data_IF_074811582113
#
_entry.id   IF_074811582113
#
_cell.length_a   1.000
_cell.length_b   1.000
_cell.length_c   1.000
_cell.angle_alpha   90.00
_cell.angle_beta   90.00
_cell.angle_gamma   90.00
#
_symmetry.space_group_name_H-M   'P 1'
#
loop_
_entity.id
_entity.type
_entity.pdbx_description
1 polymer ?
#
# COMPACT_ATOMS: atom_id res chain seq x y z
N UNK A 1 -13.95 -11.86 -23.53
CA UNK A 1 -12.92 -12.53 -22.92
C UNK A 1 -13.14 -12.43 -21.36
N UNK A 2 -12.97 -12.88 -20.36
CA UNK A 2 -12.90 -12.61 -19.15
C UNK A 2 -11.56 -13.28 -18.61
N UNK A 3 -11.21 -12.34 -17.85
CA UNK A 3 -9.45 -12.32 -17.07
C UNK A 3 -10.07 -12.49 -15.74
N UNK A 4 -9.18 -13.52 -15.43
CA UNK A 4 -9.64 -14.35 -13.53
C UNK A 4 -8.53 -13.33 -13.11
N UNK A 5 -8.57 -12.17 -11.68
CA UNK A 5 -7.74 -11.84 -11.20
C UNK A 5 -7.36 -12.38 -10.12
N UNK A 6 -6.69 -13.08 -9.46
CA UNK A 6 -5.90 -13.55 -8.26
C UNK A 6 -5.57 -12.42 -7.26
N UNK A 7 -6.36 -12.11 -6.06
CA UNK A 7 -5.67 -10.76 -5.54
C UNK A 7 -6.62 -9.54 -5.05
N UNK A 8 -7.70 -9.47 -4.33
CA UNK A 8 -8.34 -8.31 -3.53
C UNK A 8 -7.81 -6.69 -3.30
N UNK A 9 -6.37 -6.53 -3.43
CA UNK A 9 -5.02 -5.88 -3.21
C UNK A 9 -5.82 -4.39 -4.20
N UNK A 10 -4.99 -3.46 -3.83
CA UNK A 10 -4.87 -2.24 -5.00
C UNK A 10 -4.39 -2.96 -6.04
N UNK A 11 -3.52 -3.29 -6.10
CA UNK A 11 -3.43 -3.85 -7.75
C UNK A 11 -4.06 -4.71 -8.96
N UNK A 12 -4.80 -5.73 -7.86
CA UNK A 12 -6.08 -6.04 -8.60
C UNK A 12 -7.20 -5.14 -8.59
N UNK A 13 -7.56 -4.87 -7.60
CA UNK A 13 -8.76 -3.69 -7.79
C UNK A 13 -8.31 -2.91 -8.80
N UNK A 14 -7.27 -2.37 -9.08
CA UNK A 14 -7.23 -1.04 -9.85
C UNK A 14 -7.25 -1.96 -11.75
N UNK A 15 -6.98 -3.30 -11.95
CA UNK A 15 -6.60 -3.94 -12.70
C UNK A 15 -7.91 -4.26 -13.18
N UNK A 16 -8.82 -4.81 -12.41
CA UNK A 16 -10.20 -4.60 -12.94
C UNK A 16 -10.82 -3.44 -12.66
N UNK A 17 -10.37 -2.31 -12.48
CA UNK A 17 -11.29 -1.11 -12.86
C UNK A 17 -10.68 -0.63 -14.31
N UNK A 18 -9.92 -0.84 -14.43
CA UNK A 18 -9.36 0.11 -15.73
C UNK A 18 -9.85 -1.41 -16.94
N UNK A 19 -9.71 -2.79 -16.69
CA UNK A 19 -10.40 -3.32 -17.71
C UNK A 19 -11.49 -2.83 -17.73
N UNK A 20 -13.16 -2.81 -16.59
CA UNK A 20 -14.00 -2.63 -16.81
C UNK A 20 -14.65 -1.88 -17.51
N UNK A 21 -13.31 -0.20 -17.56
CA UNK A 21 -13.59 0.80 -18.13
C UNK A 21 -13.33 0.45 -19.94
N UNK A 22 -13.05 -1.02 -20.48
CA UNK A 22 -12.41 -1.15 -21.54
C UNK A 22 -13.72 -2.41 -22.13
N UNK A 23 -14.68 -2.70 -21.20
CA UNK A 23 -15.66 -3.44 -21.41
C UNK A 23 -15.36 -4.87 -21.42
N UNK A 24 -13.72 -4.74 -20.68
CA UNK A 24 -13.59 -6.33 -20.49
C UNK A 24 -13.83 -6.88 -19.48
N UNK A 25 -14.71 -8.25 -19.43
CA UNK A 25 -14.91 -8.85 -18.28
C UNK A 25 -14.22 -9.27 -16.87
N UNK A 26 -14.59 -9.23 -15.95
CA UNK A 26 -12.86 -9.60 -14.50
C UNK A 26 -13.63 -10.17 -13.48
N UNK A 27 -12.82 -11.24 -13.24
CA UNK A 27 -13.45 -11.55 -11.90
C UNK A 27 -12.09 -11.66 -10.79
N UNK A 28 -12.60 -10.87 -9.39
CA UNK A 28 -11.24 -10.34 -8.77
C UNK A 28 -11.87 -11.91 -7.97
N UNK A 29 -10.50 -12.86 -7.75
CA UNK A 29 -10.90 -13.69 -6.57
C UNK A 29 -9.61 -13.48 -5.31
N UNK A 30 -10.29 -13.44 -4.51
CA UNK A 30 -9.62 -12.58 -2.96
C UNK A 30 -9.39 -13.61 -1.95
N UNK A 31 -8.85 -14.29 -1.44
CA UNK A 31 -8.58 -15.42 -0.47
C UNK A 31 -9.43 -14.79 0.71
N UNK A 32 -9.18 -14.06 1.66
CA UNK A 32 -9.90 -12.97 2.63
C UNK A 32 -10.95 -12.11 2.93
N UNK A 33 -10.07 -11.23 1.80
CA UNK A 33 -11.35 -9.60 2.51
C UNK A 33 -10.49 -8.34 1.44
N UNK A 34 -10.99 -7.93 1.07
CA UNK A 34 -10.70 -6.56 -0.01
C UNK A 34 -9.68 -6.09 1.29
N UNK A 35 -8.32 -5.52 0.41
CA UNK A 35 -7.21 -4.88 1.11
C UNK A 35 -6.85 -5.33 2.68
N UNK A 36 -7.18 -6.47 2.58
CA UNK A 36 -6.95 -6.72 3.88
C UNK A 36 -5.58 -7.14 4.55
N UNK A 37 -4.80 -7.19 3.38
CA UNK A 37 -3.33 -7.23 3.67
C UNK A 37 -2.39 -5.48 3.88
N UNK A 38 -1.44 -5.83 2.78
CA UNK A 38 -0.61 -4.62 2.96
C UNK A 38 -1.47 -3.71 2.17
N UNK A 39 -2.26 -4.10 1.14
CA UNK A 39 -3.27 -2.57 0.72
C UNK A 39 -4.35 -1.59 1.60
N UNK A 40 -4.36 -2.43 2.75
CA UNK A 40 -5.25 -1.83 3.60
C UNK A 40 -4.14 -0.81 4.64
N UNK A 41 -3.08 -1.56 5.10
CA UNK A 41 -2.35 -1.23 6.04
C UNK A 41 -1.22 -0.45 6.03
N UNK A 42 -0.94 -0.49 4.78
CA UNK A 42 0.49 0.73 4.42
C UNK A 42 -0.12 2.77 4.54
N UNK A 43 0.96 3.25 4.86
CA UNK A 43 0.62 4.71 4.97
C UNK A 43 0.37 5.58 4.07
N UNK A 44 0.64 5.18 2.65
CA UNK A 44 -0.55 5.41 1.39
C UNK A 44 0.05 6.96 0.90
N UNK A 45 1.42 7.12 1.15
CA UNK A 45 1.85 8.16 0.46
C UNK A 45 2.26 7.74 -0.95
N UNK A 46 2.61 8.86 -1.37
CA UNK A 46 2.51 8.97 -2.91
C UNK A 46 3.41 10.43 -3.14
N UNK A 47 4.93 9.50 -4.11
CA UNK A 47 5.64 10.80 -4.75
C UNK A 47 6.19 10.88 -6.31
N UNK A 48 5.97 11.93 -6.56
CA UNK A 48 5.72 11.72 -8.44
C UNK A 48 7.06 11.44 -8.83
N UNK A 49 7.93 11.37 -7.92
CA UNK A 49 9.80 11.87 -8.66
C UNK A 49 10.96 11.47 -8.01
N UNK A 50 10.58 10.01 -7.12
CA UNK A 50 11.29 9.56 -6.09
C UNK A 50 12.03 8.18 -7.31
N UNK A 51 11.08 7.88 -7.92
CA UNK A 51 11.44 6.79 -8.86
C UNK A 51 12.33 7.38 -10.39
N UNK A 52 12.43 8.59 -10.19
CA UNK A 52 13.20 9.56 -11.92
C UNK A 52 14.77 8.60 -11.93
N UNK A 53 14.99 8.50 -12.71
CA UNK A 53 16.32 7.38 -13.67
C UNK A 53 16.42 6.76 -13.08
N UNK A 54 14.82 5.89 -13.29
CA UNK A 54 14.78 4.64 -13.06
C UNK A 54 13.82 3.75 -14.14
N UNK A 55 13.25 2.39 -14.61
CA UNK A 55 12.75 1.84 -15.42
C UNK A 55 11.02 1.95 -15.00
N UNK A 56 11.10 2.62 -13.41
CA UNK A 56 9.75 2.88 -13.06
C UNK A 56 9.41 4.05 -13.26
N UNK A 57 10.04 5.03 -13.66
CA UNK A 57 9.41 6.62 -13.73
C UNK A 57 8.40 6.54 -14.52
N UNK A 58 8.28 6.39 -15.69
CA UNK A 58 6.73 6.76 -16.24
C UNK A 58 5.98 6.19 -15.80
N UNK A 59 5.92 5.03 -14.87
CA UNK A 59 4.97 3.94 -14.56
C UNK A 59 4.61 5.07 -12.88
N UNK A 60 5.37 5.64 -12.53
CA UNK A 60 5.27 6.43 -10.94
C UNK A 60 4.23 7.54 -10.90
N UNK A 61 5.22 8.07 -12.91
CA UNK A 61 3.93 9.75 -12.76
C UNK A 61 2.96 9.58 -13.03
N UNK A 62 2.55 9.03 -13.93
CA UNK A 62 1.64 8.19 -14.34
C UNK A 62 0.44 7.85 -13.01
N UNK A 63 0.96 7.21 -12.27
CA UNK A 63 0.47 6.47 -11.38
C UNK A 63 -0.17 8.01 -10.10
N UNK A 64 0.75 8.80 -10.08
CA UNK A 64 0.56 9.78 -9.39
C UNK A 64 -0.32 10.88 -9.94
N UNK A 65 -0.20 11.18 -10.90
CA UNK A 65 -1.37 11.85 -12.25
C UNK A 65 -2.95 11.57 -12.00
N UNK A 66 -2.91 9.71 -11.42
CA UNK A 66 -3.87 9.11 -11.79
C UNK A 66 -4.54 9.32 -10.48
N UNK A 67 -3.98 9.50 -9.64
CA UNK A 67 -4.78 9.89 -8.09
C UNK A 67 -5.25 10.99 -7.58
N UNK A 68 -4.92 11.76 -8.60
CA UNK A 68 -5.44 13.73 -8.74
C UNK A 68 -6.32 13.41 -9.71
N UNK A 69 -6.82 12.52 -10.15
CA UNK A 69 -7.79 12.49 -11.79
C UNK A 69 -9.15 11.77 -10.82
N UNK A 70 -8.59 10.47 -10.68
CA UNK A 70 -9.70 9.37 -9.97
C UNK A 70 -10.73 9.86 -8.96
N UNK A 71 -10.65 10.48 -8.08
CA UNK A 71 -11.48 11.29 -7.05
C UNK A 71 -12.78 11.83 -7.79
N UNK A 72 -12.42 12.55 -9.03
CA UNK A 72 -13.65 13.47 -9.41
C UNK A 72 -14.06 12.12 -11.15
N UNK A 73 -13.21 11.37 -11.33
CA UNK A 73 -13.72 10.74 -12.35
C UNK A 73 -14.56 9.66 -11.73
N UNK A 74 -14.32 8.80 -10.53
CA UNK A 74 -14.89 7.62 -9.51
C UNK A 74 -16.56 8.18 -8.48
N UNK A 75 -15.62 9.32 -7.99
CA UNK A 75 -16.70 9.95 -7.10
C UNK A 75 -16.52 9.58 -5.86
N UNK A 76 -15.43 9.40 -5.38
CA UNK A 76 -15.20 9.08 -4.15
C UNK A 76 -14.28 9.89 -2.71
N UNK A 77 -14.41 9.87 -1.37
CA UNK A 77 -13.91 10.24 -0.47
C UNK A 77 -12.75 9.01 -0.05
N UNK A 78 -11.30 8.91 -0.26
CA UNK A 78 -10.42 8.47 0.19
C UNK A 78 -8.68 8.95 1.15
N UNK A 79 -9.50 10.42 1.07
CA UNK A 79 -8.39 11.24 2.27
C UNK A 79 -7.50 11.54 0.79
N UNK A 80 -7.64 11.80 -0.34
CA UNK A 80 -6.81 12.15 -1.21
C UNK A 80 -6.21 13.65 -1.18
N UNK A 81 -5.06 14.35 -0.46
CA UNK A 81 -4.38 15.44 -0.33
C UNK A 81 -3.05 15.61 -0.79
N UNK A 82 -2.84 16.92 -1.89
CA UNK A 82 -1.28 17.06 -1.73
C UNK A 82 -1.04 17.37 -0.30
N UNK A 83 0.73 17.24 -0.41
CA UNK A 83 0.96 17.76 1.13
C UNK A 83 2.38 17.89 0.50
N UNK A 84 2.63 18.80 1.97
CA UNK A 84 4.53 19.12 1.67
C UNK A 84 5.30 17.98 2.93
N UNK A 85 6.32 17.48 2.43
CA UNK A 85 7.22 16.40 2.89
C UNK A 85 8.73 16.55 3.24
N UNK A 86 8.97 16.61 4.43
CA UNK A 86 10.27 17.31 5.13
C UNK A 86 11.12 15.66 5.44
N UNK A 87 12.31 16.13 5.45
CA UNK A 87 13.56 15.13 6.22
C UNK A 87 13.76 15.91 7.25
N UNK A 88 14.69 14.95 7.75
CA UNK A 88 15.01 15.32 9.32
C UNK A 88 15.53 14.32 10.42
N UNK A 89 15.55 14.41 11.28
CA UNK A 89 16.01 13.34 12.45
C UNK A 89 15.11 13.75 13.80
N UNK A 90 15.13 12.62 14.43
CA UNK A 90 14.42 12.72 15.98
C UNK A 90 15.52 11.90 16.92
N UNK A 91 15.41 12.57 18.38
CA UNK A 91 15.81 12.03 19.40
C UNK A 91 15.18 12.17 20.51
N UNK A 92 14.69 11.38 21.16
CA UNK A 92 14.16 11.13 22.54
C UNK A 92 15.10 12.24 23.71
N UNK A 93 16.03 11.98 23.48
CA UNK A 93 16.42 12.89 24.78
C UNK A 93 16.65 14.11 24.59
N UNK A 94 16.10 14.99 23.83
CA UNK A 94 16.26 16.39 23.11
C UNK A 94 14.62 16.84 23.79
N UNK A 95 13.43 15.81 24.23
CA UNK A 95 12.17 16.19 23.99
C UNK A 95 11.97 17.22 24.65
N UNK A 96 12.73 17.54 25.47
CA UNK A 96 12.40 19.09 26.53
C UNK A 96 13.21 19.86 26.34
N UNK A 97 13.73 20.01 25.06
CA UNK A 97 14.32 20.75 24.37
C UNK A 97 13.42 21.69 23.18
N UNK A 98 13.44 23.16 23.12
CA UNK A 98 12.77 23.98 21.93
C UNK A 98 13.05 22.96 20.83
N UNK A 99 11.82 22.59 19.72
CA UNK A 99 12.13 22.15 18.57
C UNK A 99 13.61 22.95 17.59
N UNK A 100 14.00 21.80 17.14
CA UNK A 100 15.01 21.99 16.27
C UNK A 100 14.54 23.50 15.19
N UNK A 101 15.80 22.93 14.20
CA UNK A 101 14.89 23.62 12.58
C UNK A 101 13.49 23.03 12.56
N UNK A 102 12.48 23.54 12.27
CA UNK A 102 11.05 23.09 12.08
C UNK A 102 10.53 23.65 10.57
N UNK A 103 11.26 23.80 10.01
CA UNK A 103 10.70 24.83 8.38
C UNK A 103 9.28 25.36 8.94
N UNK A 104 8.85 26.01 9.68
CA UNK A 104 7.15 26.33 10.22
C UNK A 104 6.58 25.42 10.51
N UNK A 105 6.91 23.65 10.62
CA UNK A 105 5.97 22.59 11.24
C UNK A 105 6.02 22.91 12.69
N UNK A 106 4.59 22.96 12.91
CA UNK A 106 4.46 23.42 14.25
C UNK A 106 3.39 22.01 15.27
N UNK A 107 3.40 21.42 14.83
CA UNK A 107 2.97 19.87 15.21
C UNK A 107 4.18 18.57 15.64
N UNK A 108 5.32 19.62 15.44
CA UNK A 108 6.70 18.15 15.66
C UNK A 108 7.20 19.13 17.59
N UNK A 109 7.45 18.31 18.33
CA UNK A 109 7.91 18.09 19.17
C UNK A 109 9.49 18.67 19.52
N UNK A 110 9.90 19.02 20.61
CA UNK A 110 11.42 19.27 20.57
C UNK A 110 12.61 18.46 20.30
N UNK A 111 12.41 17.15 20.53
CA UNK A 111 13.38 16.10 19.68
C UNK A 111 13.44 16.05 18.10
N UNK A 112 12.52 16.74 17.90
CA UNK A 112 12.29 16.65 15.73
C UNK A 112 13.18 17.87 15.57
N UNK A 113 14.09 17.45 14.41
CA UNK A 113 14.70 18.76 13.69
C UNK A 113 14.68 18.33 12.28
N UNK A 114 13.99 19.17 11.74
CA UNK A 114 13.61 18.81 9.76
C UNK A 114 14.91 19.27 9.36
N UNK A 115 15.58 19.16 8.22
CA UNK A 115 16.75 19.71 7.79
C UNK A 115 16.90 19.98 6.30
N UNK A 116 15.13 19.05 5.92
CA UNK A 116 15.56 19.49 4.37
C UNK A 116 13.93 19.05 4.49
N UNK A 117 13.14 19.46 2.91
CA UNK A 117 12.50 19.08 2.11
C UNK A 117 12.40 18.26 1.18
N UNK A 118 11.83 17.63 1.56
CA UNK A 118 11.82 16.27 0.46
C UNK A 118 10.97 16.62 -0.84
N UNK A 119 9.66 17.31 -0.86
CA UNK A 119 8.52 17.23 -1.53
C UNK A 119 7.81 18.40 -1.19
N UNK A 120 6.76 18.86 -2.12
CA UNK A 120 6.17 19.72 -1.98
C UNK A 120 4.51 19.62 -2.54
N UNK A 121 3.50 20.49 -2.39
CA UNK A 121 2.42 20.04 -3.24
C UNK A 121 2.26 19.28 -4.25
N UNK A 122 3.11 20.16 -5.28
CA UNK A 122 3.27 19.39 -6.36
C UNK A 122 3.73 18.04 -6.62
N UNK A 123 5.02 17.70 -5.70
CA UNK A 123 5.19 16.15 -5.83
C UNK A 123 5.49 15.22 -4.90
N UNK A 124 4.48 15.48 -3.59
CA UNK A 124 4.00 14.75 -2.84
C UNK A 124 2.48 14.56 -2.70
N UNK A 125 1.69 13.55 -2.40
CA UNK A 125 0.50 13.43 -2.20
C UNK A 125 0.00 12.05 -1.04
N UNK A 126 -1.20 12.22 -0.34
CA UNK A 126 -1.46 10.98 0.20
C UNK A 126 -2.50 10.30 0.05
N UNK A 127 -3.03 9.31 0.08
CA UNK A 127 -4.49 8.92 0.25
C UNK A 127 -4.55 7.98 1.35
N UNK A 128 -6.11 7.34 1.68
CA UNK A 128 -6.04 6.35 2.95
C UNK A 128 -6.38 4.99 1.93
N UNK A 129 -5.19 4.19 2.20
CA UNK A 129 -5.24 2.99 1.48
C UNK A 129 -6.21 1.97 1.14
N UNK A 130 -6.93 1.49 2.69
CA UNK A 130 -7.64 0.80 2.00
C UNK A 130 -8.94 1.62 1.79
N UNK A 131 -9.52 2.94 2.04
CA UNK A 131 -10.75 3.43 1.39
C UNK A 131 -10.20 3.56 -0.14
N UNK A 132 -9.45 3.96 -0.54
CA UNK A 132 -8.95 4.05 -2.07
C UNK A 132 -9.01 2.13 -2.44
N UNK A 133 -8.28 1.36 -2.43
CA UNK A 133 -8.53 0.10 -2.63
C UNK A 133 -10.16 -0.24 -2.69
N UNK A 134 -11.21 0.33 -1.39
CA UNK A 134 -12.33 -0.33 -2.05
C UNK A 134 -13.01 0.44 -2.96
N UNK A 135 -12.58 1.81 -3.17
CA UNK A 135 -13.66 2.35 -4.41
C UNK A 135 -12.96 2.40 -5.33
N UNK A 136 -11.75 2.05 -5.41
CA UNK A 136 -11.83 0.88 -7.09
C UNK A 136 -12.09 0.03 -6.87
N UNK A 137 -12.25 -1.14 -6.18
CA UNK A 137 -13.27 -2.04 -6.34
C UNK A 137 -14.46 -2.23 -6.96
N UNK A 138 -15.19 -0.93 -5.57
CA UNK A 138 -16.74 -0.87 -5.77
C UNK A 138 -16.94 0.15 -7.24
N UNK A 139 -15.87 0.42 -7.35
CA UNK A 139 -15.97 1.63 -9.09
C UNK A 139 -16.00 0.47 -9.98
N UNK A 140 -14.77 -0.54 -10.41
CA UNK A 140 -15.15 -1.89 -10.96
C UNK A 140 -16.40 -2.76 -11.02
N UNK A 141 -16.88 -3.00 -10.09
CA UNK A 141 -18.08 -3.53 -9.66
C UNK A 141 -19.47 -2.84 -10.50
N UNK A 142 -19.26 -1.48 -10.47
CA UNK A 142 -20.25 -0.74 -10.46
C UNK A 142 -20.30 -0.47 -12.61
N UNK A 143 -19.02 -0.77 -12.93
CA UNK A 143 -19.06 -1.23 -14.51
C UNK A 143 -18.97 -2.82 -14.53
N UNK A 144 -19.36 -3.71 -14.19
CA UNK A 144 -19.51 -5.00 -14.42
C UNK A 144 -18.39 -6.08 -13.97
N UNK A 145 -17.83 -5.54 -13.18
CA UNK A 145 -16.61 -6.40 -12.59
C UNK A 145 -16.80 -7.38 -11.31
N UNK A 146 -16.66 -8.65 -11.45
CA UNK A 146 -17.08 -9.47 -9.49
C UNK A 146 -15.83 -9.69 -8.90
N UNK A 147 -16.25 -9.83 -7.78
CA UNK A 147 -15.47 -10.79 -6.84
C UNK A 147 -16.27 -11.44 -6.42
N UNK A 148 -15.40 -12.90 -6.36
CA UNK A 148 -15.65 -13.58 -5.71
C UNK A 148 -14.31 -14.24 -4.54
N UNK A 149 -14.74 -14.15 -2.98
CA UNK A 149 -14.10 -14.74 -1.63
C UNK A 149 -13.65 -16.36 -2.26
N UNK A 150 -12.53 -16.85 -1.76
CA UNK A 150 -11.87 -17.95 -2.58
C UNK A 150 -10.64 -18.17 -2.66
N UNK A 151 -10.04 -19.55 -2.10
CA UNK A 151 -8.78 -19.27 -2.05
C UNK A 151 -8.26 -20.06 -3.89
N UNK A 152 -7.54 -19.28 -4.34
CA UNK A 152 -6.79 -19.49 -5.62
C UNK A 152 -5.86 -21.02 -5.29
N UNK A 153 -5.40 -22.11 -5.73
CA UNK A 153 -4.55 -22.42 -5.52
C UNK A 153 -4.25 -23.72 -6.46
N UNK A 154 -4.36 -23.20 -7.70
CA UNK A 154 -3.66 -23.33 -8.96
C UNK A 154 -4.34 -22.62 -10.33
N UNK A 155 -3.01 -22.60 -11.10
CA UNK A 155 -3.59 -22.50 -12.73
C UNK A 155 -3.94 -23.33 -13.59
N UNK A 156 -5.24 -23.37 -14.45
CA UNK A 156 -5.36 -24.18 -15.34
C UNK A 156 -4.86 -24.12 -16.70
N UNK A 157 -4.52 -24.86 -17.31
CA UNK A 157 -3.47 -24.82 -18.52
C UNK A 157 -4.37 -25.42 -19.48
N UNK A 158 -4.03 -25.41 -20.60
CA UNK A 158 -4.77 -25.81 -22.06
C UNK A 158 -4.24 -27.86 -21.90
N UNK A 159 -4.72 -28.71 -22.75
CA UNK A 159 -4.44 -29.58 -22.57
C UNK A 159 -2.94 -29.64 -23.69
N UNK A 160 -2.43 -29.07 -24.20
CA UNK A 160 -1.60 -28.88 -25.29
C UNK A 160 -0.22 -28.03 -24.21
N UNK A 161 -0.83 -27.86 -23.43
CA UNK A 161 0.38 -26.71 -22.36
C UNK A 161 0.46 -25.34 -22.71
N UNK A 162 -0.07 -24.99 -23.71
CA UNK A 162 -0.50 -23.97 -24.12
C UNK A 162 -1.44 -23.00 -23.61
N UNK A 163 -1.45 -21.77 -23.13
CA UNK A 163 -2.11 -20.73 -22.84
C UNK A 163 -2.91 -21.28 -21.38
N UNK A 164 -3.75 -20.22 -20.95
CA UNK A 164 -4.36 -20.49 -19.86
C UNK A 164 -5.60 -20.89 -19.91
N UNK A 165 -6.63 -21.83 -18.97
CA UNK A 165 -7.85 -22.48 -19.40
C UNK A 165 -8.71 -21.53 -17.83
N UNK A 166 -7.80 -21.55 -16.68
CA UNK A 166 -8.44 -20.73 -15.55
C UNK A 166 -7.76 -20.94 -14.60
N UNK A 167 -8.23 -20.95 -13.01
CA UNK A 167 -8.05 -21.23 -12.19
C UNK A 167 -8.58 -21.87 -11.52
N UNK A 168 -8.35 -23.06 -10.39
CA UNK A 168 -8.26 -23.08 -9.58
C UNK A 168 -9.02 -22.75 -8.34
N UNK A 169 -9.81 -22.74 -7.55
CA UNK A 169 -10.66 -22.16 -6.27
C UNK A 169 -11.21 -23.07 -5.57
N UNK A 170 -11.12 -23.19 -4.34
CA UNK A 170 -11.88 -24.04 -3.21
C UNK A 170 -12.15 -25.40 -4.21
N UNK A 171 -11.16 -26.15 -4.87
CA UNK A 171 -11.13 -27.54 -5.49
C UNK A 171 -12.22 -27.23 -6.67
N UNK A 172 -12.88 -26.31 -7.22
CA UNK A 172 -13.34 -25.99 -8.26
C UNK A 172 -12.70 -25.16 -9.58
N UNK A 173 -12.47 -25.68 -10.93
CA UNK A 173 -11.89 -24.83 -11.75
C UNK A 173 -13.44 -23.70 -12.03
N UNK A 174 -12.58 -22.27 -12.35
CA UNK A 174 -13.47 -21.13 -12.67
C UNK A 174 -12.64 -21.29 -13.66
N UNK A 175 -13.19 -21.10 -15.18
CA UNK A 175 -12.96 -20.86 -16.41
C UNK A 175 -12.89 -19.41 -16.79
N UNK A 176 -11.67 -18.96 -17.74
CA UNK A 176 -11.40 -18.08 -18.02
C UNK A 176 -9.98 -17.51 -18.89
N UNK A 177 -10.10 -16.91 -19.84
CA UNK A 177 -9.10 -16.49 -20.83
C UNK A 177 -7.59 -15.91 -20.59
N UNK A 178 -7.93 -15.23 -19.45
CA UNK A 178 -6.06 -15.16 -19.34
C UNK A 178 -6.50 -14.91 -17.23
N UNK A 179 -5.14 -14.69 -17.14
CA UNK A 179 -5.19 -15.38 -14.99
C UNK A 179 -4.17 -13.95 -15.04
N UNK A 180 -4.61 -12.94 -13.76
CA UNK A 180 -3.19 -11.95 -13.34
C UNK A 180 -3.10 -12.66 -11.95
N UNK A 181 -1.64 -12.39 -11.57
CA UNK A 181 -1.38 -12.88 -10.31
C UNK A 181 -1.19 -11.49 -9.86
N UNK A 182 -1.93 -11.27 -8.41
CA UNK A 182 -2.00 -9.98 -7.76
C UNK A 182 -1.99 -9.64 -6.11
N UNK A 183 -1.77 -11.29 -6.20
CA UNK A 183 -1.52 -11.82 -4.67
C UNK A 183 -0.57 -10.99 -3.50
N UNK A 184 0.19 -10.06 -3.76
CA UNK A 184 0.82 -9.03 -2.93
C UNK A 184 2.33 -10.34 -3.05
N UNK A 185 2.67 -10.36 -1.92
CA UNK A 185 3.91 -11.35 -1.16
C UNK A 185 3.34 -12.51 -1.33
N UNK A 186 2.03 -13.32 -0.93
CA UNK A 186 1.78 -14.58 -1.54
C UNK A 186 1.68 -14.95 -2.84
N UNK A 187 2.36 -14.29 -3.75
CA UNK A 187 2.50 -14.17 -5.27
C UNK A 187 3.66 -15.63 -5.56
N UNK A 188 4.58 -15.31 -3.90
CA UNK A 188 4.96 -16.91 -4.05
C UNK A 188 4.57 -18.28 -4.33
N UNK A 189 3.42 -18.43 -4.12
CA UNK A 189 2.63 -19.47 -4.08
C UNK A 189 2.82 -19.93 -5.76
N UNK A 190 2.46 -19.00 -6.88
CA UNK A 190 2.39 -18.89 -8.12
C UNK A 190 3.08 -19.37 -8.61
N UNK A 191 4.59 -19.47 -8.07
CA UNK A 191 5.89 -20.06 -8.64
C UNK A 191 5.83 -21.81 -8.97
N UNK A 192 4.74 -22.01 -7.80
CA UNK A 192 4.37 -23.32 -7.78
C UNK A 192 3.39 -23.97 -8.67
N UNK A 193 3.22 -23.31 -10.07
CA UNK A 193 1.84 -23.03 -10.53
C UNK A 193 2.38 -22.94 -11.83
N UNK A 194 3.30 -21.99 -11.79
CA UNK A 194 3.80 -21.40 -13.13
C UNK A 194 5.47 -21.25 -12.66
N UNK A 195 6.27 -20.90 -14.02
CA UNK A 195 7.60 -20.64 -13.93
C UNK A 195 7.65 -19.03 -13.36
N UNK A 196 7.64 -18.21 -12.90
CA UNK A 196 7.81 -16.76 -12.49
C UNK A 196 8.84 -16.67 -11.39
N UNK A 197 9.17 -15.80 -11.83
CA UNK A 197 10.18 -15.36 -10.30
C UNK A 197 9.94 -15.26 -8.94
N UNK A 198 10.96 -15.70 -8.48
CA UNK A 198 10.51 -15.58 -6.63
C UNK A 198 10.05 -14.12 -6.01
N UNK A 199 8.89 -14.34 -5.44
CA UNK A 199 8.50 -12.85 -4.64
C UNK A 199 8.37 -13.22 -2.84
N UNK A 200 9.09 -12.05 -2.78
CA UNK A 200 9.05 -12.41 -0.88
C UNK A 200 8.70 -11.41 -0.33
N UNK A 201 8.09 -11.52 1.18
CA UNK A 201 7.26 -10.33 1.91
C UNK A 201 8.20 -9.47 3.16
N UNK A 202 8.25 -8.81 2.68
CA UNK A 202 8.78 -7.61 3.83
C UNK A 202 7.56 -7.58 4.75
N UNK A 203 8.14 -7.56 6.63
CA UNK A 203 6.87 -7.04 7.28
C UNK A 203 6.94 -5.77 7.94
N UNK A 204 6.31 -4.73 6.97
CA UNK A 204 6.51 -3.46 8.02
C UNK A 204 5.49 -3.74 9.12
N UNK A 205 5.90 -2.61 10.94
CA UNK A 205 5.23 -2.39 11.20
C UNK A 205 4.71 -1.36 11.70
N UNK A 206 3.62 -0.91 11.70
CA UNK A 206 3.20 0.37 11.66
C UNK A 206 1.99 0.71 13.40
N UNK A 207 1.63 1.90 13.50
CA UNK A 207 0.82 1.77 14.64
C UNK A 207 -0.17 3.42 14.16
N UNK A 208 -1.31 3.47 14.12
CA UNK A 208 -2.40 4.51 14.13
C UNK A 208 -2.80 5.37 15.38
N UNK A 209 -2.33 6.30 15.30
CA UNK A 209 -3.09 7.51 16.55
C UNK A 209 -3.61 8.04 16.38
N UNK A 210 -5.06 8.17 17.11
CA UNK A 210 -6.10 9.04 16.78
C UNK A 210 -5.40 10.40 17.46
N UNK A 211 -4.87 11.50 16.45
CA UNK A 211 -4.55 12.85 16.25
C UNK A 211 -5.12 14.09 16.48
N UNK A 212 -6.41 13.49 15.63
CA UNK A 212 -7.38 14.76 15.65
C UNK A 212 -7.04 15.24 14.56
N UNK A 213 -7.99 16.22 13.84
CA UNK A 213 -8.54 16.77 12.17
C UNK A 213 -7.45 18.02 12.33
N UNK A 214 -6.56 18.54 12.98
CA UNK A 214 -5.93 19.76 12.66
C UNK A 214 -4.78 19.86 12.44
N UNK A 215 -4.30 18.63 12.44
CA UNK A 215 -2.75 18.47 11.51
C UNK A 215 -2.67 18.73 10.16
N UNK A 216 -1.76 20.01 9.61
CA UNK A 216 -1.63 20.47 8.53
C UNK A 216 -1.33 18.91 7.56
N UNK A 217 -1.36 19.41 6.14
CA UNK A 217 -1.04 18.58 5.22
C UNK A 217 0.40 18.19 4.97
N UNK A 218 1.10 17.50 6.00
CA UNK A 218 2.44 17.83 6.16
C UNK A 218 2.96 16.08 6.06
N UNK A 219 4.25 15.21 5.76
CA UNK A 219 4.71 14.13 6.22
C UNK A 219 5.99 14.44 6.63
N UNK A 220 6.52 13.54 7.33
CA UNK A 220 7.76 13.45 7.96
C UNK A 220 8.21 12.16 7.64
N UNK A 221 9.56 11.81 7.42
CA UNK A 221 10.74 11.04 7.01
C UNK A 221 11.87 10.81 7.58
N UNK A 222 11.82 10.61 8.77
CA UNK A 222 12.97 11.00 9.65
C UNK A 222 13.78 9.54 10.02
N UNK A 223 15.10 10.18 10.51
CA UNK A 223 15.81 9.57 10.68
C UNK A 223 16.11 9.28 12.33
N UNK A 224 16.13 8.26 13.34
CA UNK A 224 16.26 8.21 15.10
C UNK A 224 16.80 6.93 14.96
N UNK A 225 18.00 7.98 15.99
CA UNK A 225 18.93 7.00 16.90
C UNK A 225 18.21 6.53 18.32
N UNK A 226 17.58 5.14 17.89
CA UNK A 226 17.39 3.77 18.80
C UNK A 226 18.34 3.95 20.42
N UNK A 227 19.28 3.51 19.76
CA UNK A 227 20.55 3.25 20.27
C UNK A 227 21.82 3.54 19.64
N UNK A 228 23.36 3.45 20.19
CA UNK A 228 24.63 4.07 19.45
C UNK A 228 24.28 2.28 18.10
N UNK A 229 24.63 2.77 17.05
CA UNK A 229 24.65 1.49 15.92
C UNK A 229 23.56 1.47 15.66
N UNK A 230 22.38 1.80 15.87
CA UNK A 230 21.10 1.30 15.67
C UNK A 230 19.97 2.60 15.20
N UNK A 231 20.16 2.74 13.81
CA UNK A 231 19.09 3.73 13.24
C UNK A 231 17.80 3.41 12.67
N UNK A 232 16.59 3.80 13.31
CA UNK A 232 15.39 3.41 12.73
C UNK A 232 15.21 4.35 11.71
N UNK A 233 14.00 4.89 10.86
CA UNK A 233 13.60 5.62 9.97
C UNK A 233 12.17 5.83 9.97
N UNK A 234 11.90 6.42 11.12
CA UNK A 234 10.25 6.82 11.33
C UNK A 234 9.58 7.52 9.83
N UNK A 235 8.89 7.26 9.78
CA UNK A 235 7.56 7.52 8.86
C UNK A 235 6.05 7.80 9.54
N UNK A 236 6.10 9.48 8.89
CA UNK A 236 5.01 9.91 9.96
C UNK A 236 3.86 10.60 9.05
N UNK A 237 2.38 10.57 8.84
CA UNK A 237 1.93 10.77 7.98
C UNK A 237 0.05 10.83 8.32
N UNK A 238 0.06 12.04 8.87
CA UNK A 238 -1.22 12.98 9.61
C UNK A 238 -2.36 11.85 8.25
N UNK A 239 -3.54 12.21 8.64
CA UNK A 239 -4.41 11.45 7.47
C UNK A 239 -5.77 13.25 7.55
N UNK A 240 -6.61 12.69 6.79
CA UNK A 240 -7.83 13.92 6.71
C UNK A 240 -8.73 13.49 7.93
N UNK A 241 -9.07 12.13 8.13
CA UNK A 241 -9.65 11.33 8.92
C UNK A 241 -9.24 11.54 10.39
N UNK A 242 -8.29 12.32 11.01
CA UNK A 242 -7.91 12.56 12.11
C UNK A 242 -6.98 11.83 12.83
N UNK A 243 -6.82 10.85 11.76
CA UNK A 243 -5.64 9.80 12.57
C UNK A 243 -4.57 10.26 11.99
N UNK A 244 -3.18 9.57 12.67
CA UNK A 244 -1.75 9.81 12.22
C UNK A 244 -1.26 8.17 12.01
N UNK A 245 -0.61 7.88 10.85
CA UNK A 245 -0.18 6.77 10.46
C UNK A 245 1.30 6.83 10.92
N UNK A 246 2.36 6.01 11.78
CA UNK A 246 3.59 6.16 11.80
C UNK A 246 3.88 4.16 11.63
N UNK A 247 5.61 4.78 10.74
CA UNK A 247 5.66 2.63 10.34
C UNK A 247 7.77 3.20 10.98
N UNK A 248 7.69 2.73 11.26
CA UNK A 248 9.59 2.34 11.24
C UNK A 248 10.16 1.07 11.83
N UNK A 249 9.42 0.40 11.55
CA UNK A 249 10.10 -1.43 11.94
C UNK A 249 9.67 -1.86 11.11
N UNK A 250 10.64 -2.72 10.33
CA UNK A 250 10.19 -3.70 9.20
C UNK A 250 11.05 -5.24 9.59
N UNK A 251 10.76 -6.38 9.53
CA UNK A 251 11.50 -8.20 9.72
C UNK A 251 11.24 -8.73 8.46
N UNK A 252 11.89 -9.82 8.28
CA UNK A 252 11.47 -10.93 7.69
C UNK A 252 11.01 -11.97 8.43
N UNK A 253 10.39 -12.65 7.85
CA UNK A 253 9.43 -13.71 8.24
C UNK A 253 8.81 -14.47 7.24
N UNK A 254 8.14 -15.81 7.89
CA UNK A 254 7.06 -16.33 6.90
C UNK A 254 6.06 -16.18 6.78
N UNK A 255 5.37 -15.98 5.58
CA UNK A 255 3.96 -15.75 5.52
C UNK A 255 2.96 -16.50 6.14
N UNK A 256 2.07 -15.74 6.92
CA UNK A 256 1.16 -17.02 7.58
C UNK A 256 0.20 -17.46 5.96
N UNK A 257 -0.35 -18.34 6.14
CA UNK A 257 -1.05 -19.01 5.55
C UNK A 257 -2.57 -17.72 4.91
N UNK A 258 -3.35 -17.41 6.00
CA UNK A 258 -3.84 -16.44 5.60
C UNK A 258 -3.37 -15.55 5.76
N UNK A 259 -3.79 -14.57 4.59
CA UNK A 259 -3.35 -12.60 4.96
C UNK A 259 -3.93 -11.95 6.08
N UNK A 260 -5.05 -12.49 6.47
CA UNK A 260 -5.61 -11.81 8.24
C UNK A 260 -4.90 -12.07 9.28
N UNK A 261 -3.69 -13.53 9.10
CA UNK A 261 -3.47 -13.46 10.21
C UNK A 261 -1.51 -12.71 9.91
N UNK A 262 -1.69 -11.84 9.44
CA UNK A 262 -0.29 -11.15 9.67
C UNK A 262 -0.41 -10.30 10.58
N UNK A 263 0.43 -10.61 11.96
CA UNK A 263 0.19 -9.79 13.22
C UNK A 263 1.70 -9.06 13.64
N UNK A 264 1.82 -8.32 14.35
CA UNK A 264 3.09 -7.61 14.90
C UNK A 264 4.25 -8.92 15.18
N UNK A 265 5.38 -8.25 15.54
CA UNK A 265 6.51 -9.26 15.95
C UNK A 265 5.93 -9.18 17.63
N UNK A 266 6.56 -9.93 18.36
CA UNK A 266 6.34 -9.89 19.24
C UNK A 266 7.72 -8.59 20.22
N UNK A 267 7.10 -7.18 20.97
CA UNK A 267 8.11 -6.26 21.25
C UNK A 267 7.83 -5.35 20.39
N UNK A 268 7.39 -5.38 18.77
CA UNK A 268 7.61 -4.64 17.60
C UNK A 268 6.35 -3.11 18.39
N UNK A 269 5.25 -3.49 18.65
CA UNK A 269 4.45 -2.39 19.15
C UNK A 269 4.72 -1.57 19.86
N UNK A 270 5.25 -2.08 21.06
CA UNK A 270 5.98 -1.44 22.09
C UNK A 270 7.26 -0.28 21.74
N UNK A 271 8.44 -0.68 20.67
CA UNK A 271 9.19 -0.13 20.00
C UNK A 271 8.69 0.89 19.49
N UNK A 272 7.86 0.96 18.64
CA UNK A 272 7.30 2.19 17.29
C UNK A 272 6.74 3.01 18.84
N UNK A 273 5.83 2.45 19.65
CA UNK A 273 5.81 3.61 20.72
C UNK A 273 6.71 4.18 21.66
N UNK A 274 7.68 3.73 22.16
CA UNK A 274 8.71 3.94 22.47
C UNK A 274 9.71 4.97 21.55
N UNK A 275 9.41 5.29 20.51
CA UNK A 275 10.00 5.87 19.18
C UNK A 275 9.00 7.49 19.80
#
# INVERSE_FOLDING_TARGET
MRVLICGGGVIGASIAYFLARRGVESLVIERTGLACAASGKSGGFLALDWCDGTPLQPLARRSFALHAELPQEIGGDWGYRRLTTYGGSADARRIDRPAGRSYGVRWVAGGVSLTHRLGSTDTTAQVHPARFTAAMMHAAQALGADVRIGQVTGVVRGSDGTGVRGVEVDGEVIAGDAVVIAMGPWSILAAGWLPLPAVYGLKGHSLVFQTGAEIPAEALFLEYQEHPGAVQTPEVFPRTDGTTYVCAISSEGPLPADPADVAPDDGAIARLEAM
#
